data_IF_321953965532
#
_entry.id   IF_321953965532
#
_cell.length_a   1.000
_cell.length_b   1.000
_cell.length_c   1.000
_cell.angle_alpha   90.00
_cell.angle_beta   90.00
_cell.angle_gamma   90.00
#
_symmetry.space_group_name_H-M   'P 1'
#
loop_
_entity.id
_entity.type
_entity.pdbx_description
1 polymer ?
#
# COMPACT_ATOMS: atom_id res chain seq x y z
N UNK A 1 3.43 9.87 -15.72
CA UNK A 1 2.69 9.06 -14.97
C UNK A 1 1.31 9.69 -14.29
N UNK A 2 0.31 9.05 -14.06
CA UNK A 2 -0.59 9.63 -13.46
C UNK A 2 -0.52 9.82 -11.90
N UNK A 3 -0.95 10.46 -10.99
CA UNK A 3 -0.47 10.25 -10.04
C UNK A 3 -2.31 11.05 -9.03
N UNK A 4 -2.38 10.22 -8.36
CA UNK A 4 -4.12 10.07 -8.16
C UNK A 4 -4.36 10.28 -6.93
N UNK A 5 -4.99 11.32 -5.92
CA UNK A 5 -5.09 10.97 -4.66
C UNK A 5 -6.68 11.01 -4.54
N UNK A 6 -6.54 9.80 -4.06
CA UNK A 6 -8.47 9.07 -3.58
C UNK A 6 -8.42 9.60 -1.96
N UNK A 7 -9.75 10.09 -1.89
CA UNK A 7 -10.36 9.82 -0.28
C UNK A 7 -11.65 8.89 -0.47
N UNK A 8 -11.91 8.18 0.98
CA UNK A 8 -13.13 7.46 0.30
C UNK A 8 -13.60 6.31 1.89
N UNK A 9 -14.31 6.35 2.23
CA UNK A 9 -15.23 6.11 3.68
C UNK A 9 -14.59 4.27 3.59
N UNK A 10 -13.67 4.17 4.70
CA UNK A 10 -13.40 2.84 5.32
C UNK A 10 -14.43 2.24 5.91
N UNK A 11 -15.14 0.60 5.44
CA UNK A 11 -15.48 0.10 6.34
C UNK A 11 -15.16 -0.49 7.56
N UNK A 12 -13.63 -0.45 7.18
CA UNK A 12 -12.98 -1.48 8.67
C UNK A 12 -12.83 -0.54 9.57
N UNK A 13 -12.45 1.12 9.32
CA UNK A 13 -11.84 2.15 10.02
C UNK A 13 -12.81 3.21 10.54
N UNK A 14 -14.67 2.95 9.62
CA UNK A 14 -15.19 3.84 9.63
C UNK A 14 -15.13 5.16 9.78
N UNK A 15 -14.27 5.22 8.95
CA UNK A 15 -13.79 7.09 8.35
C UNK A 15 -13.21 7.26 7.01
N UNK A 16 -13.64 8.67 6.96
CA UNK A 16 -12.47 8.72 5.72
C UNK A 16 -11.15 7.88 5.67
N UNK A 17 -10.51 7.61 4.63
CA UNK A 17 -8.99 7.46 4.96
C UNK A 17 -8.50 8.02 3.35
N UNK A 18 -7.21 8.16 3.13
CA UNK A 18 -6.40 9.17 2.06
C UNK A 18 -5.18 7.89 1.64
N UNK A 19 -5.31 8.08 0.30
CA UNK A 19 -4.01 7.25 -0.29
C UNK A 19 -3.94 8.01 -1.66
N UNK A 20 -2.42 7.40 -1.80
CA UNK A 20 -2.06 8.09 -3.45
C UNK A 20 -2.15 6.83 -3.94
N UNK A 21 -2.10 7.33 -5.32
CA UNK A 21 -1.92 5.83 -6.41
C UNK A 21 -1.45 6.56 -7.81
N UNK A 22 -0.13 5.79 -7.84
CA UNK A 22 0.56 5.89 -9.30
C UNK A 22 0.07 5.24 -10.20
N UNK A 23 -0.42 5.58 -11.36
CA UNK A 23 -0.50 4.98 -12.10
C UNK A 23 -0.07 4.90 -13.95
N UNK A 24 0.35 3.71 -14.38
CA UNK A 24 1.30 4.32 -15.38
C UNK A 24 0.71 3.95 -16.58
N UNK A 25 -0.06 4.89 -17.00
CA UNK A 25 -1.14 4.81 -17.58
C UNK A 25 -1.01 5.82 -18.92
N UNK A 26 -0.04 6.98 -18.74
CA UNK A 26 0.45 8.37 -19.89
C UNK A 26 1.77 8.00 -20.01
N UNK A 27 2.27 6.81 -20.34
CA UNK A 27 3.55 6.99 -20.62
C UNK A 27 3.59 7.32 -22.07
N UNK A 28 4.54 8.27 -22.19
CA UNK A 28 4.99 9.23 -23.50
C UNK A 28 5.58 8.13 -24.04
N UNK A 29 4.87 8.09 -25.41
CA UNK A 29 6.25 7.21 -26.78
C UNK A 29 6.65 8.23 -27.46
N UNK A 30 7.70 8.36 -28.22
CA UNK A 30 8.28 9.13 -29.25
C UNK A 30 7.54 8.35 -30.79
N UNK A 31 7.72 7.06 -30.35
CA UNK A 31 7.62 6.26 -31.78
C UNK A 31 6.40 5.01 -30.73
N UNK A 32 5.67 4.90 -31.74
CA UNK A 32 4.81 3.49 -31.71
C UNK A 32 3.36 4.03 -30.73
N UNK A 33 2.50 2.90 -30.90
CA UNK A 33 1.19 2.75 -30.13
C UNK A 33 1.32 2.28 -28.76
N UNK A 34 0.81 3.31 -27.57
CA UNK A 34 0.89 2.40 -26.72
C UNK A 34 0.04 1.03 -26.71
N UNK A 35 0.64 0.07 -26.30
CA UNK A 35 -0.43 -1.25 -26.55
C UNK A 35 -1.75 -1.21 -25.24
N UNK A 36 -2.68 -1.45 -25.17
CA UNK A 36 -3.17 -1.16 -23.76
C UNK A 36 -2.68 -2.40 -22.93
N UNK A 37 -2.29 -1.99 -21.56
CA UNK A 37 -2.43 -3.23 -20.64
C UNK A 37 -3.47 -3.81 -20.21
N UNK A 38 -3.87 -5.07 -20.10
CA UNK A 38 -5.32 -5.65 -19.94
C UNK A 38 -5.50 -5.63 -18.20
N UNK A 39 -4.49 -5.72 -17.99
CA UNK A 39 -4.47 -5.67 -16.27
C UNK A 39 -3.16 -5.10 -15.88
N UNK A 40 -3.23 -4.20 -14.23
CA UNK A 40 -2.27 -4.01 -13.78
C UNK A 40 -1.08 -4.56 -12.89
N UNK A 41 -0.07 -5.44 -12.76
CA UNK A 41 0.24 -5.73 -11.62
C UNK A 41 0.41 -4.60 -10.03
N UNK A 42 0.22 -4.92 -9.14
CA UNK A 42 -0.14 -3.81 -8.09
C UNK A 42 0.76 -3.88 -6.71
N UNK A 43 1.51 -3.02 -6.44
CA UNK A 43 2.01 -2.77 -5.11
C UNK A 43 1.59 -2.05 -4.12
N UNK A 44 1.32 -2.75 -2.92
CA UNK A 44 0.59 -1.96 -1.80
C UNK A 44 1.72 -1.48 -0.95
N UNK A 45 2.24 -0.38 -0.86
CA UNK A 45 3.31 -0.03 -0.72
C UNK A 45 2.75 1.34 1.18
N UNK A 46 3.75 0.59 2.03
CA UNK A 46 3.73 0.93 3.44
C UNK A 46 4.64 1.85 4.02
N UNK A 47 4.17 3.18 4.25
CA UNK A 47 4.94 3.93 5.07
C UNK A 47 5.04 3.70 6.88
N UNK A 48 6.48 4.25 7.30
CA UNK A 48 6.70 4.05 8.69
C UNK A 48 6.13 5.45 9.57
N UNK A 49 6.39 4.78 11.02
CA UNK A 49 5.62 5.41 11.65
C UNK A 49 6.29 6.97 11.71
N UNK A 50 4.84 8.23 12.10
CA UNK A 50 5.05 8.90 11.91
C UNK A 50 4.63 9.80 10.35
N UNK A 51 4.64 8.83 9.66
CA UNK A 51 4.29 9.04 8.05
C UNK A 51 3.11 9.05 7.96
N UNK A 52 2.68 9.17 6.71
CA UNK A 52 1.67 9.13 5.76
C UNK A 52 1.39 8.79 4.38
N UNK A 53 0.16 8.62 3.45
CA UNK A 53 0.23 7.98 2.30
C UNK A 53 1.17 9.47 1.08
N UNK A 54 1.51 10.37 1.65
CA UNK A 54 2.51 11.01 0.50
C UNK A 54 3.77 11.18 1.22
N UNK A 55 4.34 9.79 1.94
CA UNK A 55 5.90 10.02 2.38
C UNK A 55 6.49 9.27 0.70
N UNK A 56 6.48 8.13 0.49
CA UNK A 56 6.83 7.76 -0.76
C UNK A 56 7.14 8.20 -1.77
N UNK A 57 5.99 9.21 -2.08
CA UNK A 57 5.98 10.19 -3.33
C UNK A 57 6.95 10.96 -3.18
N UNK A 58 6.81 12.19 -1.85
CA UNK A 58 7.90 13.30 -1.55
C UNK A 58 9.25 13.17 -1.46
N UNK A 59 9.41 11.60 -0.99
CA UNK A 59 11.19 11.28 -0.45
C UNK A 59 11.55 10.09 -1.29
N UNK A 60 11.01 9.87 -1.97
CA UNK A 60 11.40 8.23 -3.11
C UNK A 60 11.60 9.03 -4.45
N UNK A 61 12.23 7.99 -5.37
CA UNK A 61 11.72 8.09 -6.71
C UNK A 61 10.50 7.42 -6.71
N UNK A 62 9.57 6.57 -6.49
CA UNK A 62 9.08 5.77 -6.40
C UNK A 62 7.73 5.92 -7.96
N UNK A 63 7.45 6.73 -8.34
CA UNK A 63 6.89 7.46 -9.20
C UNK A 63 7.87 6.64 -10.83
N UNK A 64 9.13 7.19 -10.20
CA UNK A 64 10.17 6.77 -11.89
C UNK A 64 10.03 5.24 -11.59
N UNK A 65 10.58 4.50 -10.65
CA UNK A 65 10.70 2.89 -10.28
C UNK A 65 9.11 2.34 -10.87
N UNK A 66 7.92 3.12 -10.48
CA UNK A 66 6.68 2.33 -11.06
C UNK A 66 6.36 2.40 -12.59
N UNK A 67 6.74 3.75 -13.09
CA UNK A 67 6.65 3.60 -14.15
C UNK A 67 7.82 2.88 -15.35
N UNK A 68 8.85 2.65 -14.64
CA UNK A 68 9.84 1.67 -15.35
C UNK A 68 9.11 0.07 -15.58
N UNK A 69 8.96 -0.51 -14.20
CA UNK A 69 7.72 -1.46 -14.46
C UNK A 69 6.60 -1.98 -14.86
N UNK A 70 5.89 -0.36 -15.01
CA UNK A 70 4.56 -0.60 -15.56
C UNK A 70 4.02 -0.87 -14.13
N UNK A 71 4.01 -0.58 -13.06
CA UNK A 71 3.71 -1.11 -11.63
C UNK A 71 2.67 0.17 -11.38
N UNK A 72 1.51 -0.39 -10.69
CA UNK A 72 0.24 0.83 -9.74
C UNK A 72 0.97 0.37 -8.81
N UNK A 73 1.30 1.20 -7.67
CA UNK A 73 1.45 1.52 -6.13
C UNK A 73 0.33 2.20 -5.72
N UNK A 74 -0.01 1.37 -5.00
CA UNK A 74 -0.87 2.03 -3.75
C UNK A 74 -0.62 2.43 -2.37
N UNK A 75 -0.45 3.74 -1.85
CA UNK A 75 -0.04 3.67 -0.82
C UNK A 75 -1.10 4.74 -0.25
N UNK A 76 -1.53 3.83 1.21
CA UNK A 76 -2.67 4.33 1.80
C UNK A 76 -2.06 5.04 3.21
N UNK A 77 -2.47 5.59 3.96
CA UNK A 77 -2.21 5.79 5.33
C UNK A 77 -2.67 5.01 6.25
N UNK A 78 -1.59 4.74 6.93
CA UNK A 78 -1.65 3.44 8.25
C UNK A 78 -1.69 4.29 9.51
N UNK A 79 -1.77 5.33 9.97
CA UNK A 79 -1.36 6.31 11.09
C UNK A 79 -0.44 5.66 12.05
N UNK A 80 0.16 5.91 12.68
CA UNK A 80 0.45 5.18 14.15
C UNK A 80 0.30 3.60 14.40
N UNK A 81 -0.43 2.67 13.48
CA UNK A 81 -1.18 1.68 14.12
C UNK A 81 -0.56 0.37 13.94
N UNK A 82 0.86 0.43 13.65
CA UNK A 82 1.72 -0.86 13.09
C UNK A 82 0.86 -1.97 11.90
N UNK A 83 -0.46 -1.34 10.95
CA UNK A 83 -1.08 -2.11 10.28
C UNK A 83 -1.77 -2.86 11.30
N UNK A 84 -2.16 -3.17 12.29
CA UNK A 84 -2.59 -4.47 13.01
C UNK A 84 -4.38 -3.67 13.05
N UNK A 85 -5.20 -4.96 13.68
CA UNK A 85 -6.39 -5.30 14.35
C UNK A 85 -6.32 -4.62 15.45
N UNK A 86 -6.63 -3.43 16.00
CA UNK A 86 -6.63 -2.80 17.56
C UNK A 86 -7.99 -3.16 18.28
N UNK A 87 -8.13 -3.47 19.83
CA UNK A 87 -9.24 -3.64 20.35
C UNK A 87 -10.13 -2.61 20.82
N UNK A 88 -9.42 -1.51 20.32
CA UNK A 88 -10.32 0.00 20.42
C UNK A 88 -11.74 -0.35 18.62
N UNK A 89 -12.80 -0.10 18.88
CA UNK A 89 -13.63 0.22 17.93
C UNK A 89 -12.97 0.96 16.54
N UNK A 90 -13.32 0.93 15.15
CA UNK A 90 -13.16 1.13 14.19
C UNK A 90 -11.18 1.55 14.25
N UNK A 91 -10.35 0.44 14.67
CA UNK A 91 -9.15 0.53 14.13
C UNK A 91 -8.67 -0.78 13.58
N UNK A 92 -9.51 -1.57 12.65
CA UNK A 92 -9.42 -3.01 12.10
C UNK A 92 -8.24 -2.90 10.90
N UNK A 93 -6.86 -1.75 11.28
CA UNK A 93 -5.97 -1.49 10.26
C UNK A 93 -5.36 -3.07 9.29
N UNK A 94 -5.58 -3.90 10.19
CA UNK A 94 -4.53 -5.25 9.15
C UNK A 94 -6.08 -5.78 8.09
N UNK A 95 -7.17 -5.53 8.60
CA UNK A 95 -8.43 -5.98 7.64
C UNK A 95 -8.38 -5.04 6.45
N UNK A 96 -8.10 -3.53 7.20
CA UNK A 96 -8.01 -2.68 5.95
C UNK A 96 -7.22 -2.99 4.88
N UNK A 97 -6.00 -3.21 5.47
CA UNK A 97 -4.82 -3.67 4.53
C UNK A 97 -4.80 -5.01 3.47
N UNK A 98 -5.42 -5.92 4.73
CA UNK A 98 -5.27 -7.17 3.61
C UNK A 98 -6.59 -7.49 2.85
N UNK A 99 -7.37 -6.60 3.04
CA UNK A 99 -8.47 -7.11 2.62
C UNK A 99 -9.36 -5.95 1.84
N UNK A 100 -9.92 -5.24 2.76
CA UNK A 100 -10.65 -4.20 2.35
C UNK A 100 -10.15 -3.10 1.01
N UNK A 101 -8.78 -2.73 1.18
CA UNK A 101 -8.12 -1.68 0.45
C UNK A 101 -8.27 -2.19 -0.64
N UNK A 102 -7.38 -3.76 -0.92
CA UNK A 102 -7.69 -4.63 -2.44
C UNK A 102 -8.36 -4.34 -3.13
N UNK A 103 -9.87 -4.61 -2.15
CA UNK A 103 -11.16 -4.84 -3.20
C UNK A 103 -11.10 -3.79 -3.55
N UNK A 104 -11.70 -2.11 -2.69
CA UNK A 104 -11.68 -0.74 -3.20
C UNK A 104 -10.94 -0.50 -4.35
N UNK A 105 -9.54 -0.78 -4.53
CA UNK A 105 -8.67 -0.41 -5.23
C UNK A 105 -8.58 -1.24 -6.43
N UNK A 106 -9.33 -2.42 -6.55
CA UNK A 106 -9.43 -3.02 -7.84
C UNK A 106 -10.94 -2.71 -8.52
N UNK A 107 -12.08 -2.09 -7.30
CA UNK A 107 -13.25 -1.68 -8.08
C UNK A 107 -13.17 -0.22 -9.05
N UNK A 108 -11.65 0.46 -8.32
CA UNK A 108 -11.61 1.86 -8.60
C UNK A 108 -10.72 2.06 -9.98
N UNK A 109 -9.62 0.41 -9.94
CA UNK A 109 -8.69 0.87 -10.86
C UNK A 109 -8.99 -0.37 -12.10
N UNK A 110 -7.81 -0.44 -12.96
CA UNK A 110 -7.59 -1.64 -13.38
C UNK A 110 -6.73 -2.72 -13.53
N UNK A 111 -6.41 -3.39 -12.04
CA UNK A 111 -5.69 -4.10 -11.40
C UNK A 111 -5.96 -5.62 -11.67
N UNK A 112 -4.75 -6.31 -11.54
CA UNK A 112 -5.21 -7.82 -11.89
C UNK A 112 -5.51 -8.41 -10.57
N UNK A 113 -6.77 -9.44 -10.73
CA UNK A 113 -6.74 -9.95 -9.25
C UNK A 113 -6.22 -11.35 -9.02
N UNK A 114 -5.00 -11.47 -9.75
CA UNK A 114 -4.15 -12.64 -9.36
C UNK A 114 -3.32 -12.78 -8.35
N UNK A 115 -3.07 -13.48 -7.62
CA UNK A 115 -2.36 -12.92 -6.38
C UNK A 115 -0.97 -12.60 -6.75
N UNK A 116 -0.10 -13.70 -7.78
CA UNK A 116 1.00 -13.27 -8.40
C UNK A 116 1.64 -12.10 -8.86
N UNK A 117 0.23 -11.21 -8.79
CA UNK A 117 0.52 -9.95 -9.80
C UNK A 117 0.34 -8.81 -8.19
N UNK A 118 -0.20 -9.31 -6.98
CA UNK A 118 0.12 -8.41 -6.14
C UNK A 118 0.90 -8.53 -5.26
N UNK A 119 1.67 -6.98 -4.75
CA UNK A 119 2.59 -7.38 -3.75
C UNK A 119 2.61 -6.10 -2.81
N UNK A 120 3.04 -6.89 -1.94
CA UNK A 120 2.89 -6.16 -0.45
C UNK A 120 4.27 -5.26 0.09
N UNK A 121 4.56 -4.27 0.22
CA UNK A 121 5.98 -3.64 0.82
C UNK A 121 5.85 -2.63 1.53
N UNK A 122 6.88 -2.35 2.57
CA UNK A 122 6.84 -1.03 3.75
C UNK A 122 8.08 -1.07 4.10
N UNK A 123 8.29 0.57 5.27
CA UNK A 123 9.51 0.42 5.69
C UNK A 123 9.44 0.89 7.16
N UNK A 124 10.10 0.17 7.92
CA UNK A 124 10.10 0.60 9.50
C UNK A 124 8.55 -0.30 9.83
N UNK A 125 7.66 0.42 10.46
CA UNK A 125 6.42 0.33 10.72
C UNK A 125 5.76 -0.30 9.87
N UNK A 126 6.06 0.21 8.41
CA UNK A 126 4.95 -0.16 7.17
C UNK A 126 6.06 -1.99 6.97
N UNK A 127 7.19 -2.10 7.57
CA UNK A 127 7.77 -3.23 6.84
C UNK A 127 7.20 -3.90 7.70
N UNK A 128 6.95 -4.26 9.44
CA UNK A 128 6.29 -5.08 9.93
C UNK A 128 4.89 -5.48 9.65
N UNK A 129 4.54 -3.99 9.06
CA UNK A 129 3.00 -4.24 8.50
C UNK A 129 3.09 -5.03 7.17
N UNK A 130 3.54 -4.70 6.52
CA UNK A 130 3.81 -5.74 5.36
C UNK A 130 4.15 -7.41 5.39
N UNK A 131 5.36 -7.52 6.58
CA UNK A 131 5.25 -8.84 6.85
C UNK A 131 4.00 -9.07 7.61
N UNK A 132 3.40 -8.87 8.70
CA UNK A 132 2.15 -9.27 9.11
C UNK A 132 1.15 -9.67 8.22
N UNK A 133 0.57 -8.60 7.19
CA UNK A 133 -0.50 -8.60 6.89
C UNK A 133 -0.63 -10.04 5.60
N UNK A 134 0.93 -9.86 4.60
CA UNK A 134 0.94 -10.24 4.11
C UNK A 134 1.09 -11.84 4.18
N UNK A 135 1.52 -12.10 5.97
CA UNK A 135 1.48 -13.93 6.04
C UNK A 135 0.31 -14.35 6.12
N UNK A 136 -0.41 -13.20 7.54
CA UNK A 136 -1.92 -13.14 8.18
C UNK A 136 -2.95 -13.81 6.33
N UNK A 137 -3.15 -12.63 5.40
CA UNK A 137 -3.75 -12.37 3.96
C UNK A 137 -2.92 -13.23 2.87
N UNK A 138 -2.49 -14.40 3.34
CA UNK A 138 -1.12 -15.00 1.95
C UNK A 138 -2.04 -15.10 1.00
N UNK A 139 -3.16 -15.75 0.87
CA UNK A 139 -4.30 -15.82 -0.47
C UNK A 139 -4.16 -14.38 -1.30
N UNK A 140 -3.84 -13.38 -0.97
CA UNK A 140 -4.13 -12.19 -1.49
C UNK A 140 -2.89 -11.57 -2.07
N UNK A 141 -1.90 -12.16 -1.42
CA UNK A 141 -0.10 -11.51 -1.84
C UNK A 141 0.50 -12.11 -1.94
N UNK A 142 0.79 -12.41 -3.69
CA UNK A 142 2.50 -13.38 -4.08
C UNK A 142 3.88 -12.92 -3.43
N UNK A 143 3.98 -11.69 -2.91
CA UNK A 143 5.24 -10.72 -2.91
C UNK A 143 5.12 -10.78 -1.38
N UNK A 144 6.48 -9.98 -0.49
CA UNK A 144 6.33 -9.63 0.43
C UNK A 144 7.57 -9.09 0.14
N UNK A 145 7.75 -7.59 0.95
CA UNK A 145 9.09 -7.05 0.71
C UNK A 145 9.11 -6.01 2.47
N UNK A 146 9.75 -6.26 3.13
CA UNK A 146 9.95 -5.82 4.29
C UNK A 146 11.15 -5.05 4.78
N UNK A 147 11.14 -3.62 4.36
CA UNK A 147 12.30 -2.84 4.81
C UNK A 147 12.82 -2.08 6.02
N UNK A 148 14.00 -2.46 6.48
CA UNK A 148 14.26 -2.36 8.00
C UNK A 148 12.97 -2.24 9.06
N UNK A 149 12.68 -3.40 8.77
CA UNK A 149 11.15 -3.71 9.70
C UNK A 149 11.47 -3.63 11.44
N UNK A 150 10.61 -2.89 11.72
CA UNK A 150 10.35 -2.99 12.62
C UNK A 150 9.98 -4.05 14.00
N UNK A 151 10.47 -5.18 13.84
CA UNK A 151 10.52 -6.71 14.25
C UNK A 151 10.23 -6.91 15.94
N UNK A 152 11.01 -5.89 16.81
CA UNK A 152 11.07 -5.84 17.81
C UNK A 152 9.98 -4.97 18.61
N UNK A 153 8.69 -5.02 18.24
CA UNK A 153 8.13 -3.63 18.66
C UNK A 153 7.66 -4.10 19.84
N UNK A 154 7.71 -5.02 21.07
CA UNK A 154 7.81 -5.28 22.03
C UNK A 154 9.02 -4.76 23.22
N UNK A 155 10.06 -4.34 22.32
CA UNK A 155 11.32 -4.51 23.18
C UNK A 155 11.36 -2.95 22.83
N UNK A 156 10.35 -1.79 22.39
CA UNK A 156 10.72 -0.27 22.43
C UNK A 156 10.62 0.20 23.54
N UNK A 157 11.31 1.33 24.17
CA UNK A 157 11.19 1.68 25.41
C UNK A 157 9.77 2.03 25.58
N UNK A 158 8.58 1.78 26.46
CA UNK A 158 7.67 2.62 26.82
C UNK A 158 7.86 3.70 27.87
N UNK A 159 8.15 4.69 27.34
CA UNK A 159 8.13 5.99 28.27
C UNK A 159 7.45 6.06 29.11
N UNK A 160 7.52 5.86 30.44
CA UNK A 160 6.55 5.90 31.36
C UNK A 160 6.75 7.45 31.41
N UNK A 161 5.23 8.31 30.99
CA UNK A 161 5.13 9.51 31.83
C UNK A 161 4.42 9.55 32.88
#
# INVERSE_FOLDING_TARGET
MALVQVNFISQSLKRTVSMNVILPVDKFLFKGNCQPVKEYKTLYLLHGLLGNYTDWVTRTRIQEWAEAKNLVVVMPSGDNSFYVDQEVKNNDFGIFIGTELIEVTRRMFHLSNHRDDTFIAGLSMGGFGALRNGLKYYQNFGYIAALSSALNIFELPVHDE
#
